data_IF_679494913670
#
_entry.id   IF_679494913670
#
_cell.length_a   1.000
_cell.length_b   1.000
_cell.length_c   1.000
_cell.angle_alpha   90.00
_cell.angle_beta   90.00
_cell.angle_gamma   90.00
#
_symmetry.space_group_name_H-M   'P 1'
#
loop_
_entity.id
_entity.type
_entity.pdbx_description
1 polymer ?
#
# COMPACT_ATOMS: atom_id res chain seq x y z
N UNK A 1 -88.33 38.24 -10.71
CA UNK A 1 -87.78 37.74 -10.30
C UNK A 1 -86.21 37.20 -10.73
N UNK A 2 -85.08 37.53 -11.10
CA UNK A 2 -84.00 37.32 -11.31
C UNK A 2 -83.41 36.81 -10.34
N UNK A 3 -82.84 35.29 -10.72
CA UNK A 3 -81.67 35.14 -9.96
C UNK A 3 -80.18 35.01 -10.60
N UNK A 4 -79.11 35.95 -10.18
CA UNK A 4 -78.36 35.73 -10.26
C UNK A 4 -77.25 34.90 -9.64
N UNK A 5 -76.34 33.91 -10.55
CA UNK A 5 -76.22 32.62 -10.15
C UNK A 5 -74.15 33.52 -10.13
N UNK A 6 -73.65 33.44 -8.83
CA UNK A 6 -72.47 33.78 -8.95
C UNK A 6 -71.41 32.86 -8.66
N UNK A 7 -70.49 32.57 -10.25
CA UNK A 7 -69.75 31.90 -10.44
C UNK A 7 -68.38 32.07 -9.47
N UNK A 8 -67.65 31.61 -8.29
CA UNK A 8 -66.75 31.59 -7.84
C UNK A 8 -65.52 30.81 -8.87
N UNK A 9 -64.83 31.65 -9.46
CA UNK A 9 -63.79 31.24 -10.11
C UNK A 9 -62.80 30.73 -8.79
N UNK A 10 -62.53 29.24 -8.21
CA UNK A 10 -61.11 29.11 -6.98
C UNK A 10 -59.64 29.25 -8.13
N UNK A 11 -59.31 30.23 -7.66
CA UNK A 11 -57.77 30.45 -8.08
C UNK A 11 -56.75 29.43 -7.16
N UNK A 12 -56.92 28.32 -8.01
CA UNK A 12 -56.28 27.60 -6.89
C UNK A 12 -53.92 28.14 -7.31
N UNK A 13 -53.75 28.23 -5.77
CA UNK A 13 -52.32 28.42 -6.96
C UNK A 13 -51.56 27.33 -6.70
N UNK A 14 -50.95 27.23 -8.03
CA UNK A 14 -49.39 26.13 -8.29
C UNK A 14 -48.28 26.47 -7.37
N UNK A 15 -49.00 25.71 -6.17
CA UNK A 15 -47.67 25.38 -5.20
C UNK A 15 -46.32 24.48 -6.42
N UNK A 16 -45.43 25.24 -6.76
CA UNK A 16 -44.41 24.79 -7.18
C UNK A 16 -43.94 23.96 -6.31
N UNK A 17 -43.32 22.75 -6.34
CA UNK A 17 -42.34 22.13 -5.25
C UNK A 17 -41.46 23.02 -5.23
N UNK A 18 -41.37 23.81 -4.21
CA UNK A 18 -40.04 24.14 -3.61
C UNK A 18 -38.47 23.15 -3.26
N UNK A 19 -38.31 22.63 -4.35
CA UNK A 19 -37.07 21.41 -4.51
C UNK A 19 -35.87 22.28 -3.41
N UNK A 20 -36.12 21.70 -2.09
CA UNK A 20 -34.84 21.91 -1.39
C UNK A 20 -33.57 21.63 -1.84
N UNK A 21 -32.58 22.44 -2.45
CA UNK A 21 -31.65 22.26 -2.50
C UNK A 21 -30.79 22.39 -1.21
N UNK A 22 -29.97 21.18 -0.84
CA UNK A 22 -29.42 20.89 -0.32
C UNK A 22 -27.95 21.50 -0.60
N UNK A 23 -27.64 22.12 0.01
CA UNK A 23 -25.87 22.76 -0.06
C UNK A 23 -24.77 22.28 0.59
N UNK A 24 -23.91 21.84 0.17
CA UNK A 24 -23.22 21.17 1.21
C UNK A 24 -22.29 22.71 1.62
N UNK A 25 -22.52 23.23 2.49
CA UNK A 25 -21.77 24.53 2.92
C UNK A 25 -20.27 24.00 3.33
N UNK A 26 -19.98 22.83 4.59
CA UNK A 26 -18.89 22.96 4.48
C UNK A 26 -18.65 21.33 4.83
N UNK A 27 -17.09 21.00 5.22
CA UNK A 27 -17.32 19.20 5.36
C UNK A 27 -16.08 19.52 6.28
N UNK A 28 -16.23 19.08 7.49
CA UNK A 28 -15.35 19.15 7.98
C UNK A 28 -15.16 18.05 8.89
N UNK A 29 -13.54 16.94 8.42
CA UNK A 29 -13.39 15.69 8.68
C UNK A 29 -12.77 15.60 10.31
N UNK A 30 -13.52 14.82 11.00
CA UNK A 30 -12.75 14.88 12.47
C UNK A 30 -12.03 13.31 11.88
N UNK A 31 -10.70 13.27 12.54
CA UNK A 31 -10.25 11.67 12.94
C UNK A 31 -11.10 10.74 13.91
N UNK A 32 -11.32 9.77 13.29
CA UNK A 32 -11.65 8.77 14.37
C UNK A 32 -10.80 7.83 15.01
N UNK A 33 -10.83 8.75 16.13
CA UNK A 33 -9.80 7.78 17.29
C UNK A 33 -10.24 6.85 18.11
N UNK A 34 -9.21 6.03 18.51
CA UNK A 34 -10.20 5.07 19.34
C UNK A 34 -10.98 5.39 20.82
N UNK A 35 -10.20 6.88 21.18
CA UNK A 35 -10.08 7.80 22.47
C UNK A 35 -11.37 7.55 23.14
N UNK A 36 -12.78 7.46 22.67
CA UNK A 36 -13.68 7.36 22.77
C UNK A 36 -14.24 6.04 24.02
N UNK A 37 -13.72 4.62 22.95
CA UNK A 37 -14.15 3.36 23.48
C UNK A 37 -12.46 2.91 23.87
N UNK A 38 -11.57 3.23 23.75
CA UNK A 38 -10.48 2.72 23.55
C UNK A 38 -10.07 1.22 22.42
N UNK A 39 -10.87 1.02 22.07
CA UNK A 39 -10.27 -0.02 20.43
C UNK A 39 -9.49 0.55 19.90
N UNK A 40 -8.96 -0.86 19.89
CA UNK A 40 -7.39 -0.97 19.06
C UNK A 40 -7.38 -2.14 18.14
N UNK A 41 -6.16 -1.99 17.45
CA UNK A 41 -6.16 -3.11 16.39
C UNK A 41 -6.01 -4.30 17.00
N UNK A 42 -6.75 -5.42 16.37
CA UNK A 42 -6.83 -6.77 16.88
C UNK A 42 -6.07 -7.64 16.33
N UNK A 43 -5.46 -8.94 17.13
CA UNK A 43 -4.55 -9.74 16.40
C UNK A 43 -5.87 -11.05 16.55
N UNK A 44 -5.07 -12.21 16.00
CA UNK A 44 -5.59 -13.62 17.05
C UNK A 44 -5.78 -13.80 18.28
N UNK A 45 -6.93 -13.68 18.74
CA UNK A 45 -6.99 -14.32 19.79
C UNK A 45 -7.37 -12.81 21.05
N UNK A 46 -7.23 -11.83 20.80
CA UNK A 46 -7.53 -10.50 21.91
C UNK A 46 -8.70 -9.74 21.36
N UNK A 47 -9.52 -9.96 20.67
CA UNK A 47 -10.90 -9.46 20.15
C UNK A 47 -11.06 -8.60 21.41
N UNK A 48 -11.68 -10.02 22.39
CA UNK A 48 -12.38 -9.02 23.28
C UNK A 48 -11.73 -8.08 24.49
N UNK A 49 -10.49 -8.05 24.42
CA UNK A 49 -9.48 -6.86 24.99
C UNK A 49 -9.52 -5.96 24.13
N UNK A 50 -9.29 -6.00 22.85
CA UNK A 50 -8.64 -4.99 21.92
C UNK A 50 -10.14 -3.66 21.65
N UNK A 51 -11.18 -5.18 21.50
CA UNK A 51 -12.50 -4.31 20.85
C UNK A 51 -13.41 -4.28 21.60
N UNK A 52 -13.63 -5.28 22.28
CA UNK A 52 -14.68 -4.82 23.90
C UNK A 52 -15.92 -6.09 23.48
N UNK A 53 -16.27 -6.35 24.10
CA UNK A 53 -17.53 -7.10 24.65
C UNK A 53 -18.83 -6.84 24.10
N UNK A 54 -20.03 -7.51 23.58
CA UNK A 54 -21.42 -7.80 23.97
C UNK A 54 -21.94 -8.35 24.93
N UNK A 55 -22.31 -7.94 25.86
CA UNK A 55 -23.35 -8.57 26.81
C UNK A 55 -24.94 -8.46 27.14
N UNK A 56 -25.44 -9.15 25.95
CA UNK A 56 -26.77 -8.60 25.99
C UNK A 56 -26.75 -7.85 25.15
N UNK A 57 -27.61 -6.92 25.56
CA UNK A 57 -27.69 -5.68 24.48
C UNK A 57 -26.51 -4.48 24.85
N UNK A 58 -25.96 -4.99 25.60
CA UNK A 58 -25.00 -3.71 25.81
C UNK A 58 -23.26 -4.46 25.57
N UNK A 59 -22.89 -3.15 24.79
CA UNK A 59 -21.38 -3.33 25.02
C UNK A 59 -20.47 -2.79 25.65
N UNK A 60 -19.64 -3.26 25.89
CA UNK A 60 -18.77 -2.97 27.01
C UNK A 60 -17.62 -2.81 26.14
N UNK A 61 -16.74 -1.55 26.49
CA UNK A 61 -15.75 -1.24 25.46
C UNK A 61 -14.16 -1.00 26.15
N UNK A 62 -13.06 -2.03 25.38
CA UNK A 62 -12.06 -1.91 26.28
C UNK A 62 -11.60 -0.69 27.14
N UNK A 63 -12.24 0.41 27.12
CA UNK A 63 -12.21 1.34 28.34
C UNK A 63 -13.13 1.35 29.51
N UNK A 64 -13.68 0.02 29.42
CA UNK A 64 -14.91 -0.19 30.74
C UNK A 64 -16.05 0.77 30.37
N UNK A 65 -16.43 1.51 29.31
CA UNK A 65 -17.58 2.29 29.23
C UNK A 65 -18.57 1.60 28.44
N UNK A 66 -20.40 2.04 28.81
CA UNK A 66 -20.86 0.97 28.59
C UNK A 66 -21.85 1.81 27.63
N UNK A 67 -22.46 1.18 26.55
CA UNK A 67 -22.98 2.03 25.38
C UNK A 67 -24.38 0.67 25.38
N UNK A 68 -25.66 0.93 26.32
CA UNK A 68 -26.81 0.71 25.61
C UNK A 68 -27.48 0.35 24.17
N UNK A 69 -26.97 1.50 23.77
CA UNK A 69 -27.89 2.26 22.52
C UNK A 69 -27.07 2.96 21.70
N UNK A 70 -27.54 3.72 20.72
CA UNK A 70 -27.00 4.91 19.54
C UNK A 70 -26.29 4.00 18.89
N UNK A 71 -25.26 4.40 18.28
CA UNK A 71 -24.83 4.27 16.31
C UNK A 71 -23.31 3.36 17.22
N UNK A 72 -22.43 3.91 18.15
CA UNK A 72 -21.24 3.22 18.68
C UNK A 72 -21.68 1.83 19.46
N UNK A 73 -22.76 1.66 19.74
CA UNK A 73 -22.94 0.00 20.50
C UNK A 73 -23.86 -1.19 18.71
N UNK A 74 -24.30 -0.16 17.76
CA UNK A 74 -24.54 -0.89 16.62
C UNK A 74 -23.31 -1.02 15.62
N UNK A 75 -22.35 -0.01 15.55
CA UNK A 75 -20.91 -0.38 15.11
C UNK A 75 -20.41 -1.44 15.98
N UNK A 76 -20.36 -1.33 16.93
CA UNK A 76 -19.55 -2.66 17.97
C UNK A 76 -20.09 -3.69 17.92
N UNK A 77 -21.54 -4.18 17.90
CA UNK A 77 -22.05 -5.06 17.59
C UNK A 77 -21.58 -5.84 15.90
N UNK A 78 -21.69 -5.18 14.87
CA UNK A 78 -21.57 -5.20 13.54
C UNK A 78 -20.15 -5.72 13.55
N UNK A 79 -19.23 -4.99 14.03
CA UNK A 79 -17.88 -5.67 14.02
C UNK A 79 -17.56 -6.72 15.02
N UNK A 80 -18.16 -6.65 15.79
CA UNK A 80 -17.43 -7.99 16.30
C UNK A 80 -18.26 -9.18 16.11
N UNK A 81 -19.71 -9.22 15.47
CA UNK A 81 -20.27 -10.20 14.68
C UNK A 81 -19.38 -10.42 13.20
N UNK A 82 -18.49 -9.91 12.96
CA UNK A 82 -17.71 -10.42 11.79
C UNK A 82 -16.27 -11.18 11.97
N UNK A 83 -15.91 -10.70 13.50
CA UNK A 83 -14.44 -11.14 13.87
C UNK A 83 -14.17 -12.69 13.76
N UNK A 84 -15.43 -13.93 14.00
CA UNK A 84 -15.14 -14.83 13.22
C UNK A 84 -14.33 -15.31 11.99
N UNK A 85 -15.58 -14.34 10.95
CA UNK A 85 -14.90 -14.62 9.34
C UNK A 85 -13.38 -14.31 9.47
N UNK A 86 -13.00 -12.79 10.10
CA UNK A 86 -11.33 -12.46 9.86
C UNK A 86 -10.51 -12.97 10.33
N UNK A 87 -10.88 -14.04 11.30
CA UNK A 87 -10.16 -15.05 11.94
C UNK A 87 -8.22 -15.95 11.11
N UNK A 88 -8.88 -15.75 9.33
CA UNK A 88 -7.41 -16.14 8.54
C UNK A 88 -6.87 -14.96 8.23
N UNK A 89 -7.50 -13.88 8.40
CA UNK A 89 -6.60 -12.33 7.83
C UNK A 89 -5.53 -12.15 9.14
N UNK A 90 -6.48 -13.02 10.29
CA UNK A 90 -5.54 -11.96 12.03
C UNK A 90 -4.66 -13.68 12.05
N UNK A 91 -4.23 -14.28 11.35
CA UNK A 91 -3.62 -15.43 11.35
C UNK A 91 -1.91 -14.98 11.29
N UNK A 92 -1.61 -14.58 12.62
CA UNK A 92 0.87 -14.27 12.56
C UNK A 92 0.79 -15.22 11.50
N UNK A 93 1.67 -14.13 10.69
CA UNK A 93 2.05 -15.73 9.81
C UNK A 93 3.80 -15.37 9.90
N UNK A 94 4.51 -14.60 10.54
CA UNK A 94 5.82 -14.17 10.57
C UNK A 94 6.39 -13.27 11.74
N UNK A 95 7.73 -13.04 12.48
CA UNK A 95 7.61 -11.97 13.19
C UNK A 95 8.66 -11.17 12.34
N UNK A 96 8.73 -9.56 13.09
CA UNK A 96 9.50 -8.78 12.36
C UNK A 96 10.35 -8.23 13.70
N UNK A 97 11.73 -8.05 13.53
CA UNK A 97 12.14 -7.63 14.73
C UNK A 97 12.29 -6.06 15.34
N UNK A 98 11.92 -5.76 14.21
CA UNK A 98 11.63 -4.34 14.38
C UNK A 98 10.24 -3.13 13.45
N UNK A 99 9.80 -2.37 13.46
CA UNK A 99 9.40 -1.67 12.44
C UNK A 99 9.96 -1.17 11.07
N UNK A 100 9.62 -1.65 10.20
CA UNK A 100 10.05 -0.87 8.90
C UNK A 100 9.39 -0.12 8.13
N UNK A 101 9.97 1.17 8.12
CA UNK A 101 9.19 2.65 7.75
C UNK A 101 9.48 2.68 6.00
N UNK A 102 8.13 3.47 5.76
CA UNK A 102 8.46 3.74 4.03
C UNK A 102 8.89 5.35 4.12
N UNK A 103 10.22 5.65 4.44
CA UNK A 103 11.06 6.40 4.48
C UNK A 103 11.05 6.86 2.83
N UNK A 104 12.06 8.38 2.72
CA UNK A 104 12.81 8.50 1.25
C UNK A 104 13.74 9.47 1.54
N UNK A 105 14.79 8.90 0.64
CA UNK A 105 14.83 8.27 -0.74
C UNK A 105 15.12 7.03 -0.84
N UNK A 106 15.49 6.17 0.10
CA UNK A 106 15.47 5.08 0.67
C UNK A 106 14.79 4.52 1.79
N UNK A 107 14.73 3.66 1.99
CA UNK A 107 13.58 2.82 3.34
C UNK A 107 14.07 1.56 3.53
N UNK A 108 13.66 1.05 4.64
CA UNK A 108 14.35 -0.50 5.02
C UNK A 108 13.00 -1.24 4.14
N UNK A 109 11.69 -1.08 4.44
CA UNK A 109 10.93 -1.91 4.03
C UNK A 109 10.91 -1.77 1.77
N UNK A 110 11.19 -0.57 1.89
CA UNK A 110 11.55 -0.30 0.55
C UNK A 110 12.24 -1.61 -0.59
N UNK A 111 14.05 -1.06 0.11
CA UNK A 111 14.79 -2.18 -0.43
C UNK A 111 14.73 -3.69 0.52
N UNK A 112 14.15 -3.87 1.40
CA UNK A 112 13.47 -5.13 1.90
C UNK A 112 12.11 -5.81 0.53
N UNK A 113 11.65 -4.99 0.30
CA UNK A 113 10.39 -5.56 -0.88
C UNK A 113 11.04 -5.45 -2.34
N UNK A 114 12.26 -4.70 -2.74
CA UNK A 114 12.87 -4.87 -3.80
C UNK A 114 13.92 -5.88 -3.89
N UNK A 115 14.41 -6.39 -3.06
CA UNK A 115 14.99 -7.42 -2.71
C UNK A 115 14.25 -8.64 -2.85
N UNK A 116 13.04 -8.83 -2.28
CA UNK A 116 12.24 -9.67 -1.77
C UNK A 116 11.62 -10.06 -4.09
N UNK A 117 11.41 -9.08 -4.35
CA UNK A 117 11.05 -9.13 -5.98
C UNK A 117 12.00 -9.73 -6.95
N UNK A 118 13.36 -9.45 -6.53
CA UNK A 118 14.21 -10.16 -7.30
C UNK A 118 14.27 -11.26 -7.10
N UNK A 119 14.08 -12.14 -5.76
CA UNK A 119 14.35 -13.16 -5.54
C UNK A 119 13.00 -14.09 -6.14
N UNK A 120 11.99 -13.82 -5.76
CA UNK A 120 10.84 -14.15 -6.02
C UNK A 120 10.48 -14.27 -7.86
N UNK A 121 10.67 -13.16 -8.65
CA UNK A 121 10.83 -13.36 -10.42
C UNK A 121 11.96 -14.44 -10.31
N UNK A 122 13.24 -14.07 -9.86
CA UNK A 122 14.33 -15.14 -10.25
C UNK A 122 13.81 -16.50 -10.29
N UNK A 123 13.10 -17.08 -8.92
CA UNK A 123 12.52 -18.24 -8.91
C UNK A 123 11.80 -18.57 -9.67
N UNK A 124 10.94 -17.58 -9.98
CA UNK A 124 9.61 -17.95 -10.80
C UNK A 124 9.97 -17.80 -12.29
N UNK A 125 10.82 -17.62 -12.84
CA UNK A 125 11.77 -17.66 -14.47
C UNK A 125 12.58 -18.61 -14.41
N UNK A 126 13.12 -18.93 -13.48
CA UNK A 126 14.16 -19.58 -13.21
C UNK A 126 15.84 -19.16 -14.29
N UNK A 127 15.80 -17.64 -13.56
CA UNK A 127 16.55 -16.71 -14.53
C UNK A 127 17.30 -15.54 -13.44
N UNK A 128 18.75 -15.12 -14.19
CA UNK A 128 19.15 -14.18 -13.17
C UNK A 128 18.01 -12.90 -12.97
N UNK A 129 18.22 -12.46 -11.85
CA UNK A 129 17.31 -10.78 -12.18
C UNK A 129 18.58 -9.92 -11.39
N UNK A 130 19.03 -9.16 -11.85
CA UNK A 130 19.73 -8.29 -12.04
C UNK A 130 19.37 -7.07 -10.56
N UNK A 131 18.31 -6.46 -11.03
CA UNK A 131 18.10 -5.56 -10.60
C UNK A 131 15.89 -5.37 -10.00
N UNK A 132 15.40 -4.58 -9.45
CA UNK A 132 14.20 -4.77 -9.28
C UNK A 132 14.24 -3.32 -9.27
N UNK A 133 12.74 -3.25 -9.81
CA UNK A 133 12.39 -1.39 -10.17
C UNK A 133 10.53 -1.83 -9.34
N UNK A 134 9.93 -1.17 -8.27
CA UNK A 134 9.18 -1.36 -7.84
C UNK A 134 8.72 0.08 -7.56
N UNK A 135 7.51 1.01 -7.63
CA UNK A 135 6.66 2.42 -7.05
C UNK A 135 6.65 2.09 -5.22
N UNK A 136 7.00 3.00 -4.99
CA UNK A 136 6.85 3.59 -3.55
C UNK A 136 4.96 3.65 -3.48
N UNK A 137 4.84 4.09 -4.03
CA UNK A 137 2.85 4.63 -3.98
C UNK A 137 2.21 2.55 -3.54
N UNK A 138 2.86 1.39 -4.36
CA UNK A 138 2.70 0.24 -3.91
C UNK A 138 2.59 -0.33 -3.16
N UNK A 139 3.30 0.70 -1.93
CA UNK A 139 3.72 0.08 -0.15
C UNK A 139 2.86 0.83 0.13
N UNK A 140 1.45 0.42 0.91
CA UNK A 140 0.77 1.21 1.67
C UNK A 140 0.81 1.61 3.11
N UNK A 141 1.17 0.78 3.70
CA UNK A 141 1.35 0.32 5.30
C UNK A 141 2.96 0.29 5.52
N UNK A 142 3.23 0.91 6.50
CA UNK A 142 4.56 0.27 7.53
C UNK A 142 4.59 -1.26 8.06
N UNK A 143 5.47 -1.95 8.16
CA UNK A 143 5.72 -2.88 8.51
C UNK A 143 5.48 -3.06 9.98
N UNK A 144 5.07 -3.70 10.66
CA UNK A 144 4.85 -3.77 12.51
C UNK A 144 5.94 -4.45 12.65
N UNK A 145 6.56 -3.63 14.45
CA UNK A 145 7.50 -4.66 14.87
C UNK A 145 6.74 -6.04 15.74
N UNK A 146 7.28 -7.10 16.13
CA UNK A 146 6.77 -8.20 16.19
C UNK A 146 5.63 -9.11 15.61
N UNK A 147 4.62 -9.50 15.73
CA UNK A 147 4.22 -10.42 15.12
C UNK A 147 3.54 -9.69 13.68
N UNK A 148 3.53 -10.40 12.40
CA UNK A 148 3.00 -9.89 11.55
C UNK A 148 2.29 -10.79 10.80
N UNK A 149 0.97 -10.32 10.68
CA UNK A 149 -0.05 -10.95 10.34
C UNK A 149 -0.71 -10.91 8.67
N UNK A 150 -1.07 -11.92 8.34
CA UNK A 150 -1.23 -11.91 6.35
C UNK A 150 -2.36 -11.13 6.22
N UNK A 151 -3.08 -10.41 7.12
CA UNK A 151 -3.76 -8.93 7.16
C UNK A 151 -2.78 -7.67 6.68
N UNK A 152 -1.66 -7.66 7.77
CA UNK A 152 -0.83 -6.83 7.25
C UNK A 152 -0.25 -6.69 5.75
N UNK A 153 0.39 -8.35 5.19
CA UNK A 153 1.28 -8.33 4.57
C UNK A 153 -0.40 -7.86 2.78
N UNK A 154 -1.19 -7.98 3.40
CA UNK A 154 -2.80 -7.53 1.92
C UNK A 154 -2.78 -6.25 2.23
N UNK A 155 -2.45 -5.69 3.58
CA UNK A 155 -2.70 -3.86 3.59
C UNK A 155 -1.61 -3.39 3.13
N UNK A 156 -0.54 -3.98 3.20
CA UNK A 156 0.98 -3.21 2.56
C UNK A 156 0.95 -3.51 1.22
N UNK A 157 0.50 -4.64 0.34
CA UNK A 157 0.60 -5.23 -1.06
C UNK A 157 -1.47 -5.18 -1.98
N UNK A 158 -2.12 -4.29 -1.43
CA UNK A 158 -3.48 -4.05 -1.81
C UNK A 158 -3.64 -4.42 -3.37
N UNK A 159 -2.69 -4.56 -4.07
CA UNK A 159 -3.31 -3.92 -5.60
C UNK A 159 -3.16 -5.41 -5.89
N UNK A 160 -3.76 -5.98 -7.13
CA UNK A 160 -3.71 -6.93 -7.86
C UNK A 160 -2.49 -7.05 -9.44
N UNK A 161 -1.14 -6.19 -8.84
CA UNK A 161 -0.44 -6.62 -9.65
C UNK A 161 0.56 -7.11 -9.89
N UNK A 162 0.55 -7.82 -11.39
CA UNK A 162 1.67 -9.03 -11.36
C UNK A 162 2.85 -9.09 -11.32
N UNK A 163 3.15 -9.91 -10.85
CA UNK A 163 5.38 -9.81 -10.97
C UNK A 163 5.55 -9.95 -12.31
N UNK A 164 6.31 -9.25 -12.68
CA UNK A 164 6.82 -9.30 -14.19
C UNK A 164 8.53 -9.07 -14.12
N UNK A 165 9.27 -10.06 -14.97
CA UNK A 165 10.34 -9.92 -15.60
C UNK A 165 10.77 -9.32 -16.60
N UNK A 166 11.79 -8.32 -17.07
CA UNK A 166 12.11 -7.89 -18.23
C UNK A 166 13.35 -8.16 -18.55
N UNK A 167 13.77 -7.85 -19.78
CA UNK A 167 15.16 -8.12 -20.21
C UNK A 167 15.40 -6.51 -20.90
N UNK A 168 16.16 -5.91 -19.83
CA UNK A 168 16.41 -4.60 -20.52
C UNK A 168 17.80 -4.33 -20.65
N UNK A 169 18.19 -3.55 -22.09
CA UNK A 169 19.61 -3.16 -21.79
C UNK A 169 19.91 -2.15 -20.79
N UNK A 170 21.32 -1.94 -20.82
CA UNK A 170 21.50 -0.36 -19.14
C UNK A 170 21.11 0.33 -19.65
N UNK A 171 21.39 0.64 -21.03
CA UNK A 171 21.08 2.38 -21.51
C UNK A 171 19.47 2.56 -20.95
N UNK A 172 18.39 1.45 -21.59
CA UNK A 172 17.23 1.75 -20.85
C UNK A 172 17.12 1.52 -19.52
N UNK A 173 17.88 0.80 -18.58
CA UNK A 173 17.99 0.97 -17.09
C UNK A 173 18.20 2.77 -16.70
N UNK A 174 19.47 2.57 -17.52
CA UNK A 174 20.09 4.07 -17.06
C UNK A 174 18.61 5.03 -17.17
N UNK A 175 18.36 5.20 -18.88
CA UNK A 175 17.17 6.43 -19.04
C UNK A 175 15.48 6.21 -17.73
N UNK A 176 15.31 4.90 -17.87
CA UNK A 176 14.49 4.70 -15.97
C UNK A 176 14.93 5.17 -14.84
N UNK A 177 16.21 5.02 -14.23
CA UNK A 177 16.93 5.53 -13.74
C UNK A 177 17.39 7.61 -13.59
N UNK A 178 17.63 7.98 -14.47
CA UNK A 178 17.65 9.44 -14.93
C UNK A 178 16.22 9.61 -14.75
N UNK A 179 15.08 9.31 -15.21
CA UNK A 179 13.10 9.74 -15.48
C UNK A 179 13.17 10.10 -13.79
N UNK A 180 13.80 8.72 -12.99
CA UNK A 180 13.43 8.81 -11.37
C UNK A 180 14.27 10.10 -10.76
N UNK A 181 15.85 10.22 -11.25
CA UNK A 181 16.68 11.14 -10.48
C UNK A 181 15.94 13.00 -11.18
N UNK A 182 15.05 12.55 -12.19
CA UNK A 182 14.63 14.25 -12.61
C UNK A 182 13.23 14.24 -12.12
N UNK A 183 12.64 13.37 -11.75
CA UNK A 183 11.23 13.15 -11.18
C UNK A 183 11.27 12.99 -9.50
N UNK A 184 10.90 11.83 -8.90
CA UNK A 184 10.90 10.89 -7.60
C UNK A 184 11.45 9.99 -7.66
N UNK A 185 12.35 9.52 -6.97
CA UNK A 185 13.31 8.13 -6.80
C UNK A 185 12.17 7.14 -6.58
N UNK A 186 12.28 5.92 -7.12
CA UNK A 186 11.19 4.95 -6.64
C UNK A 186 11.91 4.05 -5.84
N UNK A 187 11.44 3.22 -5.20
CA UNK A 187 11.85 1.52 -4.50
C UNK A 187 12.57 0.83 -5.51
N UNK A 188 14.43 0.73 -5.63
CA UNK A 188 15.16 -0.23 -6.20
C UNK A 188 15.92 -1.33 -5.56
N UNK A 189 15.87 -1.96 -6.33
CA UNK A 189 17.14 -3.60 -5.52
C UNK A 189 18.16 -3.75 -6.67
N UNK A 190 19.21 -4.24 -5.88
CA UNK A 190 20.30 -4.61 -6.71
C UNK A 190 21.11 -3.61 -7.42
N UNK A 191 21.08 -2.31 -7.70
CA UNK A 191 21.77 -1.27 -7.79
C UNK A 191 21.84 -0.53 -6.92
N UNK A 192 23.16 0.60 -7.13
CA UNK A 192 23.34 1.54 -6.32
C UNK A 192 23.32 2.90 -7.16
N UNK A 193 22.69 3.37 -6.63
CA UNK A 193 22.71 5.45 -7.51
C UNK A 193 23.17 6.65 -6.57
N UNK A 194 23.69 7.31 -7.34
CA UNK A 194 23.90 8.91 -6.80
C UNK A 194 23.25 9.46 -7.58
N UNK A 195 22.61 10.44 -7.12
CA UNK A 195 22.01 11.63 -7.77
C UNK A 195 22.11 13.18 -7.00
N UNK A 196 22.20 13.85 -7.98
CA UNK A 196 22.55 15.33 -7.71
C UNK A 196 21.96 16.24 -8.68
N UNK A 197 21.29 17.30 -8.01
CA UNK A 197 20.41 18.13 -8.39
C UNK A 197 20.04 17.79 -9.52
N UNK A 198 18.41 16.58 -9.08
CA UNK A 198 17.66 16.25 -10.13
C UNK A 198 18.34 14.82 -11.44
N UNK A 199 19.43 14.63 -11.54
CA UNK A 199 20.17 14.21 -12.30
C UNK A 199 21.12 13.10 -12.03
N UNK A 200 21.04 11.74 -12.68
CA UNK A 200 21.48 10.61 -12.19
C UNK A 200 23.35 10.77 -12.33
N UNK A 201 24.20 10.97 -11.57
CA UNK A 201 25.91 10.67 -11.04
C UNK A 201 26.14 9.63 -11.84
N UNK A 202 26.09 8.45 -11.08
CA UNK A 202 26.49 7.40 -11.28
C UNK A 202 25.57 6.14 -10.80
N UNK A 203 25.71 4.98 -11.22
CA UNK A 203 24.67 3.60 -10.90
C UNK A 203 25.70 2.64 -11.38
N UNK A 204 25.63 1.44 -10.05
CA UNK A 204 26.51 0.37 -9.92
C UNK A 204 25.58 -0.03 -10.12
N UNK A 205 25.42 -2.05 -10.61
CA UNK A 205 25.05 -3.23 -10.43
C UNK A 205 25.83 -4.37 -10.12
N UNK A 206 25.83 -4.83 -9.58
CA UNK A 206 26.36 -6.03 -8.25
C UNK A 206 28.32 -5.53 -8.39
N UNK A 207 28.05 -3.93 -7.86
CA UNK A 207 29.62 -2.89 -7.34
C UNK A 207 30.19 -3.03 -8.86
N UNK A 208 29.36 -2.84 -10.00
CA UNK A 208 30.29 -2.85 -11.58
C UNK A 208 29.56 -1.50 -11.80
N UNK A 209 30.15 -0.75 -12.85
CA UNK A 209 29.19 0.29 -14.03
C UNK A 209 28.53 0.09 -14.52
N UNK A 210 27.19 0.24 -14.57
CA UNK A 210 25.93 -0.17 -15.74
C UNK A 210 26.45 0.21 -16.82
N UNK A 211 26.70 -0.71 -17.41
CA UNK A 211 27.16 -1.22 -18.93
C UNK A 211 25.71 -1.12 -19.59
N UNK A 212 26.20 -0.57 -20.74
CA UNK A 212 25.35 0.54 -21.53
C UNK A 212 24.57 -0.52 -22.67
N UNK A 213 25.77 -1.65 -23.34
CA UNK A 213 25.07 -2.44 -23.70
C UNK A 213 24.58 -3.87 -23.17
N UNK A 214 25.25 -3.55 -21.79
CA UNK A 214 24.83 -5.52 -21.48
C UNK A 214 23.55 -5.89 -21.34
N UNK A 215 22.71 -6.87 -21.45
CA UNK A 215 21.57 -7.26 -20.64
C UNK A 215 21.75 -7.51 -19.09
N UNK A 216 20.06 -6.93 -18.93
CA UNK A 216 19.88 -6.69 -17.13
C UNK A 216 18.94 -7.56 -16.87
N UNK A 217 17.91 -8.23 -15.84
CA UNK A 217 17.02 -8.95 -15.84
C UNK A 217 16.84 -7.77 -14.58
N UNK A 218 15.41 -7.64 -15.14
CA UNK A 218 14.81 -6.57 -14.45
C UNK A 218 13.43 -7.19 -13.47
N UNK A 219 13.35 -7.17 -12.17
CA UNK A 219 12.10 -8.01 -11.47
C UNK A 219 10.87 -6.44 -11.50
N UNK A 220 9.98 -5.98 -11.82
CA UNK A 220 8.93 -5.61 -11.64
C UNK A 220 7.51 -5.48 -11.17
N UNK A 221 6.90 -5.20 -11.19
CA UNK A 221 5.49 -4.92 -11.18
C UNK A 221 4.55 -4.62 -12.59
N UNK A 222 3.27 -5.25 -12.99
CA UNK A 222 2.31 -4.87 -13.79
C UNK A 222 2.15 -3.82 -13.96
N UNK A 223 2.18 -2.31 -12.91
CA UNK A 223 1.51 -1.37 -12.89
C UNK A 223 2.38 -0.55 -13.72
N UNK A 224 4.02 -0.39 -13.46
CA UNK A 224 5.00 0.46 -14.07
C UNK A 224 5.22 -0.08 -15.87
N UNK A 225 4.57 -1.06 -15.92
CA UNK A 225 4.90 -1.38 -17.18
C UNK A 225 4.50 -0.23 -18.81
N UNK A 226 3.16 0.11 -18.38
CA UNK A 226 2.52 1.47 -18.89
C UNK A 226 2.02 2.16 -18.87
N UNK A 227 2.73 3.33 -18.54
CA UNK A 227 2.30 4.73 -18.24
C UNK A 227 1.80 4.41 -16.23
N UNK A 228 2.10 3.89 -15.75
CA UNK A 228 1.99 3.75 -14.35
C UNK A 228 2.86 4.67 -13.62
N UNK A 229 2.46 5.92 -12.95
CA UNK A 229 3.82 6.58 -12.65
C UNK A 229 4.28 7.10 -13.19
N UNK A 230 4.46 7.38 -14.56
CA UNK A 230 4.67 7.74 -15.48
C UNK A 230 6.15 7.11 -16.04
N UNK A 231 5.93 5.85 -16.03
CA UNK A 231 7.02 4.83 -16.49
C UNK A 231 6.55 4.27 -17.44
N UNK A 232 7.24 3.77 -18.34
CA UNK A 232 7.08 2.85 -19.40
C UNK A 232 7.99 1.58 -19.87
N UNK A 233 8.17 0.77 -18.23
CA UNK A 233 9.14 0.26 -18.18
C UNK A 233 9.39 -1.15 -19.30
N UNK A 234 8.29 -1.60 -20.16
CA UNK A 234 8.03 -2.50 -21.35
C UNK A 234 8.49 -2.14 -22.57
N UNK A 235 8.98 -0.67 -22.69
CA UNK A 235 8.86 -0.05 -24.19
C UNK A 235 9.85 -0.27 -24.45
N UNK A 236 11.31 -0.91 -24.43
CA UNK A 236 12.38 -1.20 -25.26
C UNK A 236 12.90 -2.83 -24.50
N UNK A 237 11.77 -3.38 -23.96
CA UNK A 237 11.90 -4.59 -23.04
C UNK A 237 11.87 -5.59 -24.34
N UNK A 238 13.30 -6.40 -24.53
CA UNK A 238 14.04 -7.41 -25.12
C UNK A 238 13.16 -8.99 -25.32
N UNK A 239 12.72 -8.67 -23.80
CA UNK A 239 12.23 -9.94 -23.39
C UNK A 239 10.93 -9.58 -22.28
N UNK A 240 9.65 -9.85 -22.10
CA UNK A 240 8.76 -10.14 -21.02
C UNK A 240 8.02 -11.26 -20.84
N UNK A 241 8.23 -11.65 -19.17
CA UNK A 241 8.08 -12.61 -18.62
C UNK A 241 6.75 -12.10 -17.69
N UNK A 242 5.32 -12.29 -17.86
CA UNK A 242 4.84 -12.31 -16.56
C UNK A 242 4.32 -13.27 -15.65
N UNK A 243 4.72 -13.68 -14.56
CA UNK A 243 4.38 -13.99 -13.44
C UNK A 243 3.23 -14.96 -13.29
N UNK A 244 2.77 -15.97 -12.86
CA UNK A 244 1.72 -16.24 -12.47
C UNK A 244 1.83 -15.73 -10.81
N UNK A 245 0.50 -15.16 -10.72
CA UNK A 245 0.20 -14.33 -8.88
C UNK A 245 0.62 -12.88 -9.31
N UNK A 246 0.33 -12.61 -7.76
CA UNK A 246 0.66 -11.24 -7.71
C UNK A 246 1.96 -10.88 -7.04
N UNK A 247 1.84 -9.31 -6.89
CA UNK A 247 2.93 -9.21 -5.35
C UNK A 247 3.06 -9.65 -4.41
N UNK A 248 1.87 -9.58 -3.94
CA UNK A 248 1.38 -9.79 -2.58
C UNK A 248 1.48 -11.73 -2.50
N UNK A 249 1.06 -12.25 -3.41
CA UNK A 249 1.19 -14.06 -3.59
C UNK A 249 2.99 -14.14 -3.45
N UNK A 250 3.63 -13.36 -3.82
CA UNK A 250 5.43 -13.58 -3.70
C UNK A 250 5.73 -13.35 -2.58
N UNK A 251 5.04 -11.99 -2.02
CA UNK A 251 5.67 -11.63 -0.53
C UNK A 251 5.28 -12.85 0.33
N UNK A 252 3.64 -13.37 0.38
CA UNK A 252 3.31 -13.80 1.14
C UNK A 252 3.91 -15.56 1.50
N UNK A 253 4.80 -16.10 0.21
CA UNK A 253 5.36 -17.60 -0.18
C UNK A 253 6.86 -16.70 0.50
N UNK A 254 6.99 -15.70 0.48
CA UNK A 254 8.50 -15.58 0.83
C UNK A 254 8.54 -15.30 2.40
N UNK A 255 7.42 -15.06 2.94
CA UNK A 255 7.60 -14.67 4.32
C UNK A 255 7.03 -15.96 5.32
N UNK A 256 6.58 -16.86 4.53
CA UNK A 256 5.89 -18.05 4.74
C UNK A 256 7.57 -18.97 4.87
N UNK A 257 8.44 -18.94 3.77
CA UNK A 257 9.57 -19.76 3.79
C UNK A 257 10.31 -19.13 4.78
N UNK A 258 10.13 -17.91 5.46
CA UNK A 258 11.21 -17.34 6.16
C UNK A 258 10.92 -18.05 7.59
N UNK A 259 9.49 -17.80 8.19
CA UNK A 259 8.91 -18.04 9.37
C UNK A 259 8.93 -19.93 9.08
N UNK A 260 9.24 -20.68 8.23
CA UNK A 260 9.49 -21.99 8.09
C UNK A 260 10.57 -22.39 8.59
N UNK A 261 11.47 -21.75 8.30
CA UNK A 261 12.79 -22.23 8.36
C UNK A 261 13.28 -20.46 9.96
N UNK A 262 12.58 -20.49 10.74
CA UNK A 262 12.80 -20.12 12.55
C UNK A 262 13.07 -18.70 11.58
N UNK A 263 13.07 -18.20 11.02
CA UNK A 263 13.57 -16.75 10.96
C UNK A 263 12.53 -15.60 10.67
N UNK A 264 13.15 -14.60 11.68
CA UNK A 264 11.87 -13.58 12.04
C UNK A 264 12.27 -12.62 10.22
N UNK A 265 11.71 -11.44 9.85
CA UNK A 265 11.80 -10.26 8.85
C UNK A 265 12.47 -9.93 9.78
N UNK A 266 13.64 -9.32 8.95
CA UNK A 266 14.76 -7.83 9.64
C UNK A 266 15.69 -7.68 8.01
N UNK A 267 15.35 -6.46 8.20
CA UNK A 267 16.53 -5.62 6.87
C UNK A 267 17.13 -4.43 7.55
N UNK A 268 18.15 -3.88 6.57
CA UNK A 268 18.59 -2.52 7.62
C UNK A 268 18.93 -2.02 5.84
N UNK A 269 19.08 -0.47 6.55
CA UNK A 269 19.42 0.23 4.98
C UNK A 269 21.00 0.10 4.67
N UNK A 270 21.44 -0.16 3.12
CA UNK A 270 22.60 -0.36 2.75
C UNK A 270 23.32 1.04 2.12
N UNK A 271 22.32 2.09 2.27
CA UNK A 271 22.47 3.80 1.50
C UNK A 271 23.03 3.17 -0.11
N UNK A 272 22.08 2.45 -0.85
CA UNK A 272 21.99 2.24 -1.94
C UNK A 272 22.10 3.47 -2.72
N UNK A 273 21.25 4.35 -2.59
CA UNK A 273 20.57 5.73 -3.02
C UNK A 273 20.75 6.94 -2.17
N UNK A 274 21.58 7.48 -2.92
CA UNK A 274 22.51 8.90 -2.35
C UNK A 274 21.63 9.65 -2.77
N UNK A 275 21.40 10.92 -2.62
CA UNK A 275 20.67 12.46 -3.18
C UNK A 275 21.55 13.56 -2.29
N UNK A 276 22.02 14.17 -3.00
CA UNK A 276 22.74 15.01 -2.64
C UNK A 276 22.34 16.37 -3.12
N UNK A 277 22.22 17.32 -2.43
CA UNK A 277 21.32 18.53 -2.44
C UNK A 277 22.78 19.76 -2.58
N UNK A 278 22.53 20.71 -3.06
CA UNK A 278 22.87 22.21 -2.76
C UNK A 278 23.31 22.53 -1.50
N UNK A 279 24.39 22.72 -1.02
CA UNK A 279 24.95 22.58 0.13
C UNK A 279 25.79 21.12 0.91
N UNK A 280 25.50 20.31 0.66
CA UNK A 280 26.17 18.63 0.99
C UNK A 280 27.83 18.87 1.22
N UNK A 281 28.81 19.87 0.06
CA UNK A 281 29.85 20.12 0.41
C UNK A 281 30.30 20.93 1.25
N UNK A 282 30.00 21.34 2.55
CA UNK A 282 30.89 21.69 3.42
C UNK A 282 31.86 20.76 4.54
#
# INVERSE_FOLDING_TARGET
>A
MKKFVLCCLALLPFLSPLGAQVRLESWQTDPVTGSKTGVKATSTGDVDETMGVMRGRTYIAPNGKKFRRGTTRKAARLMLSVQPQMAQVKEVIAYSTRPMLRTYPESELGNWTADLLRRVVADSVGRKVDIAITNKGSLRIDMPAGPVLYDDIMSMFPFKNNLVYLSLRGRDVRAILEQMAATRWQVVGGCRAVVANGKLVSVTVDGKPLDDNALYGVATNSFLLDGGDGFFLEKNAEEKIVCTGYVYDGVLQYVRKLTAAGRPIEYHLDERIVILQEGDNE
#
